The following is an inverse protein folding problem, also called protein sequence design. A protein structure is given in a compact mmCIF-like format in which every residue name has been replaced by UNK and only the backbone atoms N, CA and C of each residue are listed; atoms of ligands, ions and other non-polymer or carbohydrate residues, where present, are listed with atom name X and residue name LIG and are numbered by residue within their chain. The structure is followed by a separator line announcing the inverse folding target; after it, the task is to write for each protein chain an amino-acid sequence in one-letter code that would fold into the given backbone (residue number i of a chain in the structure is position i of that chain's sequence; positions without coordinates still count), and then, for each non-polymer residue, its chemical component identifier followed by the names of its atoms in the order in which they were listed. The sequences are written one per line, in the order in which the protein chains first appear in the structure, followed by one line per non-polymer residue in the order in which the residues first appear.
data_IF_332204581612
#
_entry.id   IF_332204581612
#
_cell.length_a   1.000
_cell.length_b   1.000
_cell.length_c   1.000
_cell.angle_alpha   90.00
_cell.angle_beta   90.00
_cell.angle_gamma   90.00
#
_symmetry.space_group_name_H-M   'P 1'
#
loop_
_entity.id
_entity.type
_entity.pdbx_description
1 polymer ?
#
# COMPACT_ATOMS: atom_id res chain seq x y z
N UNK A 1 6.49 -20.44 -29.90
CA UNK A 1 5.11 -19.45 -29.67
C UNK A 1 5.48 -18.63 -28.07
N UNK A 2 5.49 -19.75 -27.04
CA UNK A 2 5.67 -19.33 -25.96
C UNK A 2 6.64 -18.41 -25.73
N UNK A 3 7.96 -18.87 -25.45
CA UNK A 3 9.25 -18.16 -25.97
C UNK A 3 9.57 -16.94 -26.44
N UNK A 4 8.62 -16.64 -27.27
CA UNK A 4 8.43 -14.94 -28.07
C UNK A 4 7.46 -14.28 -27.09
N UNK A 5 6.08 -14.81 -26.82
CA UNK A 5 5.55 -13.95 -25.99
C UNK A 5 6.51 -13.54 -24.25
N UNK A 6 6.86 -14.64 -24.42
CA UNK A 6 8.13 -14.34 -22.66
C UNK A 6 8.70 -12.87 -23.19
N UNK A 7 9.68 -13.34 -24.17
CA UNK A 7 10.61 -12.28 -24.49
C UNK A 7 9.76 -10.71 -24.86
N UNK A 8 8.71 -10.81 -25.28
CA UNK A 8 8.05 -9.53 -26.07
C UNK A 8 7.16 -8.84 -24.59
N UNK A 9 7.11 -9.69 -23.64
CA UNK A 9 6.78 -9.33 -22.19
C UNK A 9 7.91 -8.65 -21.50
N UNK A 10 8.89 -9.90 -21.30
CA UNK A 10 10.19 -8.68 -20.43
C UNK A 10 10.78 -8.09 -21.41
N UNK A 11 11.15 -7.47 -22.69
CA UNK A 11 10.96 -6.29 -23.44
C UNK A 11 9.79 -4.98 -22.92
N UNK A 12 8.65 -5.59 -22.64
CA UNK A 12 7.69 -4.50 -22.53
C UNK A 12 7.86 -3.84 -20.90
N UNK A 13 8.51 -4.48 -20.14
CA UNK A 13 8.62 -4.71 -19.17
C UNK A 13 9.77 -4.15 -18.52
N UNK A 14 10.87 -4.25 -19.15
CA UNK A 14 12.57 -3.78 -19.11
C UNK A 14 12.48 -2.81 -18.42
N UNK A 15 11.68 -1.52 -19.09
CA UNK A 15 12.26 -0.03 -18.85
C UNK A 15 11.41 0.86 -17.59
N UNK A 16 11.03 -0.14 -17.06
CA UNK A 16 9.71 0.35 -15.56
C UNK A 16 10.01 -1.03 -14.34
N UNK A 17 11.17 -1.96 -14.73
CA UNK A 17 11.94 -2.59 -13.83
C UNK A 17 11.73 -2.50 -12.33
N UNK A 18 12.61 -1.26 -12.39
CA UNK A 18 13.24 -1.07 -11.23
C UNK A 18 11.69 -0.07 -10.62
N UNK A 19 11.01 0.18 -11.21
CA UNK A 19 9.43 0.86 -10.71
C UNK A 19 8.90 0.04 -9.68
N UNK A 20 8.67 -1.36 -10.44
CA UNK A 20 8.27 -2.50 -10.07
C UNK A 20 8.68 -3.16 -8.84
N UNK A 21 9.97 -3.59 -9.26
CA UNK A 21 10.73 -3.59 -8.06
C UNK A 21 10.84 -2.73 -6.51
N UNK A 22 10.68 -1.45 -6.91
CA UNK A 22 10.71 -0.46 -5.49
C UNK A 22 8.82 -0.96 -4.88
N UNK A 23 7.98 -0.31 -5.87
CA UNK A 23 6.79 -1.26 -5.03
C UNK A 23 6.57 -2.52 -4.97
N UNK A 24 7.31 -3.39 -5.12
CA UNK A 24 7.16 -4.86 -4.46
C UNK A 24 7.67 -4.83 -3.21
N UNK A 25 8.96 -4.06 -2.96
CA UNK A 25 9.92 -4.39 -2.27
C UNK A 25 9.15 -3.61 -0.77
N UNK A 26 8.22 -1.94 -1.38
CA UNK A 26 7.76 -1.61 -0.19
C UNK A 26 6.55 -2.46 0.10
N UNK A 27 5.41 -3.18 -0.63
CA UNK A 27 4.31 -3.87 -0.24
C UNK A 27 4.88 -5.03 1.03
N UNK A 28 5.98 -5.53 0.83
CA UNK A 28 6.55 -6.59 0.98
C UNK A 28 7.00 -6.17 2.84
N UNK A 29 7.67 -4.85 2.43
CA UNK A 29 8.30 -4.16 4.09
C UNK A 29 6.40 -3.83 5.02
N UNK A 30 5.88 -3.23 4.08
CA UNK A 30 4.55 -3.13 4.84
C UNK A 30 4.03 -4.33 5.63
N UNK A 31 3.58 -5.32 5.05
CA UNK A 31 3.44 -6.82 5.02
C UNK A 31 4.32 -7.21 6.35
N UNK A 32 6.03 -6.78 6.63
CA UNK A 32 6.16 -7.38 7.66
C UNK A 32 6.15 -6.40 9.21
N UNK A 33 5.89 -5.28 8.41
CA UNK A 33 6.13 -4.20 9.91
C UNK A 33 4.30 -4.70 10.45
N UNK A 34 3.16 -4.67 9.56
CA UNK A 34 2.01 -5.18 9.74
C UNK A 34 1.60 -6.68 10.39
N UNK A 35 2.44 -7.65 10.09
CA UNK A 35 2.75 -9.15 11.17
C UNK A 35 3.43 -8.27 12.76
N UNK A 36 4.38 -7.67 12.61
CA UNK A 36 5.14 -7.23 13.82
C UNK A 36 3.92 -6.44 14.72
N UNK A 37 3.09 -5.60 14.16
CA UNK A 37 2.10 -4.91 14.71
C UNK A 37 0.76 -6.49 15.59
N UNK A 38 0.75 -6.82 14.44
CA UNK A 38 -0.36 -8.13 14.72
C UNK A 38 0.39 -9.14 15.75
N UNK A 39 1.50 -9.43 15.81
CA UNK A 39 1.98 -9.77 17.33
C UNK A 39 2.47 -9.10 18.51
N UNK A 40 2.92 -7.83 18.36
CA UNK A 40 2.72 -6.74 19.84
C UNK A 40 1.50 -6.83 20.34
N UNK A 41 0.11 -6.97 19.87
CA UNK A 41 -1.19 -6.85 19.76
C UNK A 41 -1.91 -8.22 20.14
N UNK A 42 -0.97 -9.18 20.14
CA UNK A 42 -1.21 -10.81 20.08
C UNK A 42 -2.76 -11.03 19.51
N UNK A 43 -3.02 -10.91 18.27
CA UNK A 43 -4.01 -10.87 17.25
C UNK A 43 -3.27 -12.34 16.55
N UNK A 44 -4.68 -13.22 16.61
CA UNK A 44 -4.50 -14.18 15.93
C UNK A 44 -4.04 -13.82 14.60
N UNK A 45 -2.87 -14.49 14.23
CA UNK A 45 -2.25 -14.24 12.71
C UNK A 45 -2.88 -15.84 12.03
N UNK A 46 -3.84 -15.68 11.05
CA UNK A 46 -4.51 -16.37 10.50
C UNK A 46 -3.50 -16.26 8.75
N UNK A 47 -2.47 -17.13 8.58
CA UNK A 47 -1.05 -16.88 8.01
C UNK A 47 -1.80 -16.93 6.39
N UNK A 48 -2.78 -17.65 6.09
CA UNK A 48 -3.72 -17.75 5.12
C UNK A 48 -4.22 -16.94 4.51
N UNK A 49 -4.52 -15.60 5.77
CA UNK A 49 -5.60 -14.81 5.15
C UNK A 49 -4.79 -13.50 4.79
N UNK A 50 -3.57 -13.50 5.79
CA UNK A 50 -2.61 -12.07 5.53
C UNK A 50 -1.82 -12.32 4.65
N UNK A 51 -1.65 -13.58 4.12
CA UNK A 51 -0.51 -13.71 2.68
C UNK A 51 -1.64 -13.49 1.46
N UNK A 52 -3.11 -13.88 1.12
CA UNK A 52 -3.92 -13.71 0.58
C UNK A 52 -4.06 -12.40 0.21
N UNK A 53 -4.16 -11.35 1.22
CA UNK A 53 -4.47 -10.13 1.21
C UNK A 53 -3.48 -9.33 0.51
N UNK A 54 -2.27 -9.54 0.91
CA UNK A 54 -0.94 -9.31 0.52
C UNK A 54 -0.65 -9.69 -1.06
N UNK A 55 -0.84 -10.38 -1.58
CA UNK A 55 -0.85 -11.52 -2.68
C UNK A 55 -2.08 -10.63 -3.61
N UNK A 56 -3.08 -10.02 -3.11
CA UNK A 56 -3.93 -9.02 -3.79
C UNK A 56 -3.49 -8.43 -4.13
N UNK A 57 -3.14 -7.25 -3.21
CA UNK A 57 -2.51 -6.21 -3.29
C UNK A 57 -1.43 -6.13 -4.54
N UNK A 58 -0.33 -6.82 -4.43
CA UNK A 58 0.87 -6.96 -5.19
C UNK A 58 -0.03 -7.15 -6.57
N UNK A 59 -0.70 -7.91 -7.23
CA UNK A 59 -1.38 -8.08 -7.95
C UNK A 59 -2.43 -6.69 -8.75
N UNK A 60 -2.81 -5.68 -7.85
CA UNK A 60 -3.45 -4.85 -8.04
C UNK A 60 -3.13 -3.65 -8.09
N UNK A 61 -1.69 -3.96 -7.67
CA UNK A 61 -0.79 -2.58 -7.76
C UNK A 61 0.15 -2.94 -9.02
N UNK A 62 0.85 -3.94 -9.44
CA UNK A 62 1.25 -4.28 -10.54
C UNK A 62 -0.02 -3.96 -11.68
N UNK A 63 -1.00 -4.77 -11.40
CA UNK A 63 -2.09 -4.08 -12.76
C UNK A 63 -2.09 -2.33 -12.92
N UNK A 64 -2.49 -2.08 -12.07
CA UNK A 64 -2.29 -0.32 -12.27
C UNK A 64 -1.38 0.40 -12.89
N UNK A 65 -0.16 -0.18 -12.48
CA UNK A 65 1.57 0.20 -12.87
C UNK A 65 1.32 -0.46 -14.34
N UNK A 66 1.42 -1.70 -14.75
CA UNK A 66 1.07 -2.52 -16.51
C UNK A 66 0.26 -1.84 -16.66
N UNK A 67 -1.04 -1.32 -16.64
CA UNK A 67 -1.91 0.02 -17.56
C UNK A 67 -1.30 1.05 -17.51
N UNK A 68 -0.90 1.62 -16.54
CA UNK A 68 -0.02 3.11 -16.86
C UNK A 68 0.89 2.99 -17.59
N UNK A 69 1.84 2.08 -17.97
CA UNK A 69 2.83 2.12 -18.73
C UNK A 69 2.60 1.48 -19.69
N UNK A 70 1.19 0.40 -20.34
CA UNK A 70 1.01 0.47 -21.53
C UNK A 70 0.12 1.60 -22.29
N UNK A 71 -0.66 2.17 -21.45
CA UNK A 71 -1.19 3.78 -22.15
C UNK A 71 0.34 4.76 -22.62
N UNK A 72 0.77 4.60 -21.23
CA UNK A 72 2.16 5.34 -22.10
C UNK A 72 2.93 4.84 -22.81
N UNK A 73 3.47 3.77 -23.27
CA UNK A 73 3.95 3.38 -24.35
C UNK A 73 3.04 3.16 -25.82
N UNK A 74 2.02 3.06 -25.65
CA UNK A 74 0.39 2.95 -26.60
C UNK A 74 0.69 4.86 -27.21
N UNK A 75 0.64 5.46 -26.41
CA UNK A 75 -0.39 6.69 -26.64
C UNK A 75 0.98 7.95 -26.71
N UNK A 76 1.94 7.94 -25.84
CA UNK A 76 2.54 9.01 -25.32
C UNK A 76 3.93 8.95 -26.12
N UNK A 77 4.48 8.53 -26.92
CA UNK A 77 5.22 8.76 -27.71
C UNK A 77 6.87 8.44 -26.86
N UNK A 78 7.66 8.24 -28.03
CA UNK A 78 9.28 7.72 -27.46
C UNK A 78 9.93 8.50 -26.48
N UNK A 79 9.62 9.43 -26.35
CA UNK A 79 10.60 11.04 -25.60
C UNK A 79 11.55 9.60 -24.18
N UNK A 80 11.20 8.19 -24.11
CA UNK A 80 11.66 7.76 -22.58
C UNK A 80 11.45 8.08 -21.49
N UNK A 81 10.50 8.91 -21.57
CA UNK A 81 10.38 10.10 -19.95
C UNK A 81 8.60 9.21 -19.38
N UNK A 82 8.91 7.96 -18.79
CA UNK A 82 7.74 7.60 -18.02
C UNK A 82 7.10 8.45 -16.93
N UNK A 83 6.84 9.93 -17.48
CA UNK A 83 5.34 10.49 -16.38
C UNK A 83 4.54 9.80 -15.77
N UNK A 84 3.37 9.46 -17.13
CA UNK A 84 2.56 8.61 -15.87
C UNK A 84 2.96 7.49 -15.43
N UNK A 85 3.46 6.32 -15.55
CA UNK A 85 3.64 4.98 -15.14
C UNK A 85 4.74 5.47 -13.68
N UNK A 86 5.34 6.26 -14.03
CA UNK A 86 6.25 6.76 -12.53
C UNK A 86 5.74 8.00 -11.32
N UNK A 87 4.25 8.25 -11.92
CA UNK A 87 3.12 9.22 -11.14
C UNK A 87 2.56 8.11 -10.41
N UNK A 88 2.10 6.97 -11.42
CA UNK A 88 1.32 6.48 -10.89
C UNK A 88 2.11 5.39 -9.56
N UNK A 89 3.40 4.88 -9.97
CA UNK A 89 4.08 4.22 -8.94
C UNK A 89 4.40 4.87 -8.07
N UNK A 90 4.99 6.23 -7.85
CA UNK A 90 4.60 7.53 -6.91
C UNK A 90 4.14 7.72 -5.90
N UNK A 91 2.73 7.20 -6.32
CA UNK A 91 1.25 7.36 -5.86
C UNK A 91 1.75 5.74 -4.67
N UNK A 92 1.47 4.77 -5.14
CA UNK A 92 1.42 3.74 -4.91
C UNK A 92 2.60 3.15 -3.88
N UNK A 93 3.80 3.74 -3.88
CA UNK A 93 4.79 3.60 -3.17
C UNK A 93 4.65 5.02 -1.68
N UNK A 94 4.14 5.84 -2.09
CA UNK A 94 3.34 7.07 -1.10
C UNK A 94 2.65 5.78 -0.06
N UNK A 95 1.63 5.90 -0.57
CA UNK A 95 1.19 4.94 0.15
C UNK A 95 1.28 3.57 1.17
N UNK A 96 2.10 2.85 0.34
CA UNK A 96 2.76 2.01 1.14
C UNK A 96 4.07 2.17 2.07
N UNK A 97 4.66 3.39 2.12
CA UNK A 97 5.43 4.20 2.83
C UNK A 97 4.22 4.35 3.87
N UNK A 98 3.27 5.21 3.54
CA UNK A 98 2.55 5.64 4.79
C UNK A 98 2.05 4.89 5.91
N UNK A 99 1.87 3.56 4.95
CA UNK A 99 1.09 2.33 6.21
C UNK A 99 2.49 1.79 6.84
N UNK A 100 3.81 1.70 6.40
CA UNK A 100 4.39 1.43 6.99
C UNK A 100 5.27 2.20 8.17
N UNK A 101 4.68 3.40 8.01
CA UNK A 101 5.13 4.52 9.05
C UNK A 101 3.75 4.50 10.24
N UNK A 102 2.60 4.01 9.79
CA UNK A 102 1.88 3.64 10.55
C UNK A 102 2.18 2.84 12.07
N UNK A 103 1.99 1.72 11.54
CA UNK A 103 2.74 0.57 11.66
C UNK A 103 4.12 0.57 12.31
N UNK A 104 4.65 1.25 12.41
CA UNK A 104 6.12 2.19 13.05
C UNK A 104 5.37 2.83 14.07
N UNK A 105 4.36 3.44 14.17
CA UNK A 105 4.39 4.61 14.94
C UNK A 105 3.50 3.62 16.35
N UNK A 106 2.77 2.33 15.50
CA UNK A 106 1.91 1.72 16.28
C UNK A 106 2.91 0.79 17.41
N UNK A 107 4.19 0.46 16.83
CA UNK A 107 4.94 -0.36 17.35
C UNK A 107 6.05 0.25 18.33
N UNK A 108 6.54 1.59 18.00
CA UNK A 108 7.19 2.33 19.03
C UNK A 108 6.72 4.04 18.63
N UNK A 109 5.66 4.28 19.70
CA UNK A 109 5.08 5.47 19.71
C UNK A 109 6.29 6.87 19.97
N UNK A 110 6.89 6.42 20.67
CA UNK A 110 7.81 7.52 21.00
C UNK A 110 8.87 7.76 19.69
N UNK A 111 8.58 7.25 18.48
CA UNK A 111 9.75 7.13 17.66
C UNK A 111 9.76 8.50 16.84
N UNK A 112 10.53 8.64 15.87
CA UNK A 112 9.77 10.15 15.50
C UNK A 112 9.09 9.57 13.79
N UNK A 113 8.28 8.83 13.88
CA UNK A 113 7.31 8.53 12.76
C UNK A 113 6.33 9.21 12.87
N UNK A 114 5.88 9.76 13.59
CA UNK A 114 4.51 10.85 13.54
C UNK A 114 4.95 12.33 12.58
N UNK A 115 6.68 12.58 13.02
CA UNK A 115 7.43 13.81 11.68
C UNK A 115 7.52 13.20 10.35
N UNK A 116 7.82 11.87 10.57
CA UNK A 116 8.20 11.33 9.31
C UNK A 116 7.07 11.53 8.16
N UNK A 117 6.04 10.96 9.15
CA UNK A 117 4.17 10.75 8.40
C UNK A 117 3.95 12.19 7.76
N UNK A 118 4.32 13.08 8.47
CA UNK A 118 3.83 14.52 8.13
C UNK A 118 4.76 15.40 6.93
N UNK A 119 6.17 15.00 7.22
CA UNK A 119 6.64 15.48 6.16
C UNK A 119 6.56 14.63 4.66
N UNK A 120 6.10 13.57 5.24
CA UNK A 120 5.96 12.69 3.60
C UNK A 120 4.35 13.08 3.00
N UNK A 121 3.63 13.37 3.87
CA UNK A 121 2.17 13.92 3.83
C UNK A 121 2.06 15.39 2.92
N UNK A 122 2.74 16.24 3.40
CA UNK A 122 3.43 17.42 2.85
C UNK A 122 3.86 17.29 1.20
N UNK A 123 4.97 16.65 1.35
CA UNK A 123 5.61 16.14 0.16
C UNK A 123 4.81 15.41 -1.03
N UNK A 124 3.94 14.65 -0.60
CA UNK A 124 2.80 14.06 -1.19
C UNK A 124 1.99 14.49 -2.04
N UNK A 125 1.17 15.64 -1.19
CA UNK A 125 0.59 16.60 -1.45
C UNK A 125 1.24 17.92 -2.66
N UNK A 126 2.72 18.04 -2.06
CA UNK A 126 3.38 19.35 -2.82
C UNK A 126 3.63 18.76 -4.53
N UNK A 127 4.04 17.06 -4.37
CA UNK A 127 3.97 16.73 -5.86
C UNK A 127 2.48 16.18 -6.90
N UNK A 128 1.74 15.87 -6.08
CA UNK A 128 0.61 15.16 -6.69
C UNK A 128 -0.26 16.53 -6.43
N UNK A 129 -0.72 17.66 -5.73
CA UNK A 129 -1.49 18.50 -5.69
C UNK A 129 -2.74 18.23 -5.44
N UNK A 130 -2.96 17.28 -4.68
CA UNK A 130 -3.76 16.53 -4.36
C UNK A 130 -3.55 16.52 -2.30
N UNK A 131 -5.00 16.78 -1.80
CA UNK A 131 -4.64 16.67 -0.32
C UNK A 131 -4.66 15.02 -0.18
N UNK A 132 -4.37 15.16 0.71
CA UNK A 132 -3.95 13.55 1.35
C UNK A 132 -4.21 13.43 2.11
N UNK A 133 -5.62 12.68 2.52
CA UNK A 133 -6.37 12.21 4.01
C UNK A 133 -6.20 11.02 3.89
N UNK A 134 -5.12 10.84 5.06
CA UNK A 134 -5.07 9.37 5.72
C UNK A 134 -5.66 9.15 6.90
N UNK A 135 -6.48 10.11 7.40
CA UNK A 135 -6.53 9.68 8.82
C UNK A 135 -8.16 8.95 8.92
N UNK A 136 -9.12 8.54 7.79
CA UNK A 136 -10.01 8.45 8.45
C UNK A 136 -10.60 6.92 7.91
N UNK A 137 -9.57 5.83 7.48
CA UNK A 137 -9.49 4.49 7.43
C UNK A 137 -9.44 3.77 8.24
N UNK A 138 -8.79 4.15 9.70
CA UNK A 138 -8.46 2.96 10.43
C UNK A 138 -9.02 3.85 11.84
N UNK A 139 -10.04 4.31 12.09
CA UNK A 139 -10.45 4.93 13.32
C UNK A 139 -11.88 4.05 12.99
N UNK A 140 -12.51 3.67 12.37
CA UNK A 140 -13.94 3.05 11.97
C UNK A 140 -13.58 1.43 12.77
N UNK A 141 -12.83 0.59 12.16
CA UNK A 141 -13.07 -0.56 12.80
C UNK A 141 -12.17 -0.50 14.34
N UNK A 142 -11.60 0.75 14.71
CA UNK A 142 -11.33 0.09 16.40
C UNK A 142 -12.51 0.96 16.78
N UNK A 143 -13.01 1.56 16.72
CA UNK A 143 -14.51 1.97 17.51
C UNK A 143 -15.58 1.17 17.60
N UNK A 144 -15.72 0.19 16.22
CA UNK A 144 -16.51 -1.04 16.32
C UNK A 144 -16.35 -1.84 17.37
N UNK A 145 -15.07 -2.12 17.88
CA UNK A 145 -14.31 -3.44 18.34
C UNK A 145 -14.71 -2.89 20.15
N UNK A 146 -15.27 -1.56 20.26
CA UNK A 146 -15.55 -1.15 21.48
C UNK A 146 -16.91 -1.00 22.41
N UNK A 147 -18.13 -1.43 21.23
CA UNK A 147 -19.11 -1.46 22.01
C UNK A 147 -19.44 -2.69 23.17
N UNK A 148 -19.39 -2.37 24.41
CA UNK A 148 -19.81 -3.58 25.03
C UNK A 148 -21.02 -4.06 24.75
N UNK A 149 -21.43 -5.16 24.77
CA UNK A 149 -23.00 -5.88 24.33
C UNK A 149 -23.44 -5.62 25.60
N UNK A 150 -24.31 -4.58 26.31
CA UNK A 150 -24.82 -4.52 27.30
C UNK A 150 -26.00 -3.71 26.73
N UNK A 151 -27.01 -4.97 27.24
CA UNK A 151 -28.66 -4.86 26.56
C UNK A 151 -29.34 -5.63 27.04
N UNK A 152 -29.04 -6.89 27.96
CA UNK A 152 -29.85 -8.06 28.65
C UNK A 152 -30.32 -7.31 29.74
N UNK A 153 -31.13 -6.46 29.96
CA UNK A 153 -32.41 -6.29 31.17
C UNK A 153 -32.78 -7.75 30.95
N UNK A 154 -32.64 -7.85 32.56
CA UNK A 154 -33.92 -9.15 32.54
C UNK A 154 -35.06 -8.48 33.57
N UNK A 155 -36.21 -8.48 32.81
CA UNK A 155 -37.17 -8.15 33.33
C UNK A 155 -38.04 -9.48 34.25
N UNK A 156 -37.64 -9.55 35.47
CA UNK A 156 -38.34 -10.16 36.20
C UNK A 156 -39.72 -9.49 36.85
N UNK A 157 -40.62 -9.89 36.38
CA UNK A 157 -42.25 -10.30 37.77
C UNK A 157 -42.78 -11.37 37.64
#
# INVERSE_FOLDING_TARGET
MLLGAGIAAAGFFAPIKDLLLICFATTVVDMIFGLRVARKFKKKIESGKNWKGTLRKIIDEFTIIALAHGIEWSVLDESGVFLLTGGVTAIVTLTELWSIIENLNTIDPKGPWKILGAFLRKKGEDYTGIELDFDNEHNDDFKSSKEPADGAVLDEA
#
